data_IF_631700200958
#
_entry.id   IF_631700200958
#
_cell.length_a   1.000
_cell.length_b   1.000
_cell.length_c   1.000
_cell.angle_alpha   90.00
_cell.angle_beta   90.00
_cell.angle_gamma   90.00
#
_symmetry.space_group_name_H-M   'P 1'
#
loop_
_entity.id
_entity.type
_entity.pdbx_description
1 polymer ?
#
# COMPACT_ATOMS: atom_id res chain seq x y z
N UNK A 1 3.67 -2.33 -3.15
CA UNK A 1 3.43 -3.48 -2.99
C UNK A 1 1.67 -3.99 -3.31
N UNK A 2 0.91 -3.23 -2.69
CA UNK A 2 -0.47 -3.81 -2.31
C UNK A 2 -1.27 -3.58 -3.79
N UNK A 3 -0.23 -2.64 -4.78
CA UNK A 3 -0.78 -1.81 -5.80
C UNK A 3 -0.65 -2.73 -6.75
N UNK A 4 1.11 -3.50 -6.95
CA UNK A 4 1.27 -4.23 -7.91
C UNK A 4 0.99 -5.85 -7.34
N UNK A 5 0.24 -6.25 -6.72
CA UNK A 5 -0.62 -7.36 -5.89
C UNK A 5 -2.12 -7.10 -7.03
N UNK A 6 -2.78 -5.95 -6.44
CA UNK A 6 -3.63 -5.89 -6.98
C UNK A 6 -4.22 -6.13 -8.52
N UNK A 7 -2.59 -5.28 -9.40
CA UNK A 7 -3.10 -5.15 -10.64
C UNK A 7 -2.30 -6.73 -11.11
N UNK A 8 -1.41 -7.29 -10.29
CA UNK A 8 -1.26 -8.99 -10.90
C UNK A 8 -2.56 -9.82 -10.91
N UNK A 9 -3.51 -9.62 -9.43
CA UNK A 9 -4.61 -10.56 -9.35
C UNK A 9 -6.04 -10.05 -10.22
N UNK A 10 -5.84 -8.70 -10.51
CA UNK A 10 -6.75 -8.29 -11.73
C UNK A 10 -7.02 -8.93 -12.83
N UNK A 11 -5.43 -9.04 -13.40
CA UNK A 11 -5.33 -9.61 -14.51
C UNK A 11 -5.42 -11.23 -14.38
N UNK A 12 -6.39 -11.94 -13.57
CA UNK A 12 -6.40 -13.20 -13.47
C UNK A 12 -4.61 -13.94 -13.63
N UNK A 13 -3.86 -13.53 -13.05
CA UNK A 13 -2.51 -14.34 -12.58
C UNK A 13 -2.51 -15.09 -11.35
N UNK A 14 -2.36 -16.10 -11.34
CA UNK A 14 -2.88 -17.30 -10.27
C UNK A 14 -1.15 -17.38 -9.15
N UNK A 15 0.12 -16.56 -9.73
CA UNK A 15 0.87 -17.38 -8.94
C UNK A 15 1.40 -16.41 -7.94
N UNK A 16 1.81 -17.07 -6.87
CA UNK A 16 1.68 -16.83 -5.35
C UNK A 16 2.74 -15.74 -5.30
N UNK A 17 2.71 -14.87 -4.78
CA UNK A 17 3.67 -13.71 -4.72
C UNK A 17 3.66 -13.68 -3.41
N UNK A 18 5.12 -13.52 -3.28
CA UNK A 18 5.68 -13.55 -1.67
C UNK A 18 5.69 -12.31 -0.68
N UNK A 19 6.07 -12.96 0.57
CA UNK A 19 5.80 -11.58 1.68
C UNK A 19 6.95 -10.95 1.54
N UNK A 20 7.35 -10.16 2.17
CA UNK A 20 8.47 -9.40 2.84
C UNK A 20 8.70 -8.85 4.19
N UNK A 21 9.55 -8.84 4.86
CA UNK A 21 10.03 -8.13 6.01
C UNK A 21 9.82 -6.62 6.19
N UNK A 22 8.81 -6.27 6.61
CA UNK A 22 8.58 -4.66 6.39
C UNK A 22 9.94 -3.82 7.69
N UNK A 23 10.55 -4.71 8.41
CA UNK A 23 11.29 -4.27 9.55
C UNK A 23 12.65 -4.12 8.77
N UNK A 24 13.05 -5.20 7.94
CA UNK A 24 14.09 -5.62 7.20
C UNK A 24 14.23 -4.28 6.38
N UNK A 25 12.92 -3.92 5.32
CA UNK A 25 13.17 -3.08 4.18
C UNK A 25 13.18 -1.39 5.38
N UNK A 26 12.66 -1.68 6.44
CA UNK A 26 12.99 0.09 6.94
C UNK A 26 13.95 -0.16 7.37
N UNK A 27 15.11 -0.82 8.17
CA UNK A 27 16.25 -1.06 8.31
C UNK A 27 17.33 -0.75 6.98
N UNK A 28 17.08 -0.69 5.54
CA UNK A 28 18.05 -0.93 4.54
C UNK A 28 17.22 0.37 3.82
N UNK A 29 16.27 1.43 4.42
CA UNK A 29 15.98 2.70 3.59
C UNK A 29 16.64 3.60 4.06
N UNK A 30 17.54 4.41 2.90
CA UNK A 30 18.31 5.70 3.44
C UNK A 30 17.27 6.66 3.27
N UNK A 31 16.40 7.07 3.96
CA UNK A 31 15.84 8.94 4.35
C UNK A 31 16.18 9.67 4.39
N UNK A 32 17.84 10.35 4.32
CA UNK A 32 18.67 10.95 4.55
C UNK A 32 18.72 12.30 3.31
N UNK A 33 18.38 11.52 2.19
CA UNK A 33 18.48 12.57 0.89
C UNK A 33 17.52 12.79 0.53
N UNK A 34 16.24 12.48 1.48
CA UNK A 34 14.92 12.89 1.31
C UNK A 34 14.16 13.64 2.12
N UNK A 35 13.64 14.85 1.34
CA UNK A 35 13.09 15.97 2.03
C UNK A 35 11.58 15.35 2.37
N UNK A 36 10.69 16.35 3.00
CA UNK A 36 9.33 16.10 3.66
C UNK A 36 8.36 16.40 2.18
N UNK A 37 9.05 17.22 1.43
CA UNK A 37 8.53 17.92 0.37
C UNK A 37 8.66 16.86 -0.70
N UNK A 38 10.13 16.04 -0.90
CA UNK A 38 9.99 14.86 -1.65
C UNK A 38 8.85 13.72 -1.04
N UNK A 39 8.65 13.30 -0.33
CA UNK A 39 8.42 12.17 0.46
C UNK A 39 6.60 12.25 0.15
N UNK A 40 6.43 14.31 0.18
CA UNK A 40 4.87 14.23 -0.06
C UNK A 40 4.30 14.14 -1.43
N UNK A 41 5.26 14.55 -2.17
CA UNK A 41 4.99 14.02 -3.82
C UNK A 41 5.42 12.95 -4.53
N UNK A 42 5.87 12.06 -3.88
CA UNK A 42 5.88 10.78 -3.96
C UNK A 42 4.75 9.99 -3.52
N UNK A 43 4.29 10.29 -2.43
CA UNK A 43 3.24 9.88 -2.08
C UNK A 43 1.71 10.02 -2.87
N UNK A 44 1.62 11.36 -3.42
CA UNK A 44 0.70 11.97 -4.25
C UNK A 44 0.97 10.98 -5.67
N UNK A 45 1.87 10.87 -6.29
CA UNK A 45 2.41 10.55 -7.45
C UNK A 45 1.87 8.36 -7.31
N UNK A 46 2.62 8.15 -6.13
CA UNK A 46 1.59 6.21 -6.13
C UNK A 46 0.10 6.71 -5.86
N UNK A 47 -0.38 7.65 -4.80
CA UNK A 47 -1.99 7.50 -4.50
C UNK A 47 -2.33 7.63 -6.17
N UNK A 48 -2.14 8.33 -6.86
CA UNK A 48 -2.36 9.04 -8.38
C UNK A 48 -2.34 7.85 -9.42
N UNK A 49 -1.50 6.72 -9.25
CA UNK A 49 -0.92 5.48 -9.74
C UNK A 49 -1.90 4.55 -9.52
N UNK A 50 -2.11 4.32 -8.36
CA UNK A 50 -3.07 3.41 -7.56
C UNK A 50 -4.52 3.56 -7.70
N UNK A 51 -5.25 5.00 -7.68
CA UNK A 51 -6.73 5.41 -8.26
C UNK A 51 -7.01 5.26 -9.27
N UNK A 52 -5.82 5.24 -10.62
CA UNK A 52 -5.85 5.18 -12.02
C UNK A 52 -6.07 3.59 -12.22
N UNK A 53 -5.48 2.88 -11.46
CA UNK A 53 -5.43 1.34 -11.89
C UNK A 53 -6.89 0.53 -11.10
N UNK A 54 -7.76 1.46 -9.40
CA UNK A 54 -8.77 1.13 -9.39
C UNK A 54 -9.97 1.58 -10.34
N UNK A 55 -10.11 2.60 -10.62
CA UNK A 55 -10.67 3.21 -11.70
C UNK A 55 -11.50 2.28 -12.75
N UNK A 56 -10.25 1.92 -13.48
CA UNK A 56 -10.18 1.04 -14.41
C UNK A 56 -11.05 -0.57 -14.24
N UNK A 57 -11.36 -0.63 -12.84
CA UNK A 57 -11.39 -2.06 -13.03
C UNK A 57 -12.99 -1.95 -12.66
N UNK A 58 -13.46 -3.30 -13.38
CA UNK A 58 -14.70 -3.77 -13.62
C UNK A 58 -14.99 -5.00 -12.40
N UNK A 59 -16.19 -4.77 -11.49
CA UNK A 59 -17.09 -6.08 -10.99
C UNK A 59 -16.47 -7.31 -11.21
N UNK A 60 -15.62 -8.04 -11.89
CA UNK A 60 -15.40 -9.06 -12.10
C UNK A 60 -14.04 -9.22 -11.59
N UNK A 61 -13.44 -8.19 -12.46
CA UNK A 61 -11.66 -7.67 -12.01
C UNK A 61 -11.64 -7.61 -10.14
N UNK A 62 -12.58 -6.77 -9.82
CA UNK A 62 -12.53 -6.61 -8.26
C UNK A 62 -13.03 -7.85 -6.86
N UNK A 63 -13.36 -8.53 -8.29
CA UNK A 63 -13.54 -10.19 -7.14
C UNK A 63 -12.68 -11.11 -7.60
N UNK A 64 -11.61 -10.80 -8.23
CA UNK A 64 -10.60 -12.04 -8.31
C UNK A 64 -9.72 -12.18 -7.25
N UNK A 65 -8.97 -12.94 -7.07
CA UNK A 65 -8.63 -13.49 -5.99
C UNK A 65 -6.91 -13.85 -6.55
N UNK A 66 -6.38 -13.79 -5.47
CA UNK A 66 -4.75 -14.07 -5.29
C UNK A 66 -4.07 -14.74 -4.60
N UNK A 67 -2.98 -14.67 -4.37
CA UNK A 67 -2.01 -15.12 -2.93
C UNK A 67 -1.21 -14.83 -2.97
N UNK A 68 -0.74 -14.28 -1.54
CA UNK A 68 0.42 -13.36 -1.04
C UNK A 68 0.37 -13.45 -0.14
N UNK A 69 1.90 -13.44 0.77
CA UNK A 69 2.22 -13.80 1.78
C UNK A 69 1.25 -15.05 2.05
N UNK A 70 1.27 -16.35 1.32
CA UNK A 70 0.44 -17.33 1.68
C UNK A 70 -0.79 -17.45 2.22
N UNK A 71 -1.76 -15.95 1.81
CA UNK A 71 -2.85 -15.69 2.06
C UNK A 71 -3.72 -15.35 0.98
N UNK A 72 -4.66 -15.97 0.19
CA UNK A 72 -5.82 -15.65 -0.43
C UNK A 72 -6.39 -13.97 -0.16
N UNK A 73 -6.29 -13.18 -0.99
CA UNK A 73 -6.62 -11.76 -0.97
C UNK A 73 -7.57 -11.50 -2.32
N UNK A 74 -8.85 -11.23 -2.24
CA UNK A 74 -9.15 -10.42 -3.17
C UNK A 74 -8.27 -8.97 -4.00
N UNK A 75 -8.85 -8.89 -5.27
CA UNK A 75 -8.27 -7.26 -5.71
C UNK A 75 -9.40 -6.34 -4.77
N UNK A 76 -10.37 -6.16 -4.71
CA UNK A 76 -11.28 -5.31 -3.89
C UNK A 76 -10.49 -5.20 -2.10
N UNK A 77 -10.55 -6.26 -1.53
CA UNK A 77 -10.11 -6.20 -0.42
C UNK A 77 -8.61 -5.86 0.07
N UNK A 78 -7.83 -5.98 -1.58
CA UNK A 78 -6.49 -5.54 -1.49
C UNK A 78 -6.45 -3.73 -1.34
N UNK A 79 -7.87 -3.28 -1.92
CA UNK A 79 -8.20 -1.57 -2.18
C UNK A 79 -8.20 -1.07 -0.83
N UNK A 80 -8.93 -1.92 0.17
CA UNK A 80 -9.42 -1.59 1.12
C UNK A 80 -8.72 -1.32 2.18
N UNK A 81 -7.65 -2.51 2.12
CA UNK A 81 -6.23 -3.16 3.09
C UNK A 81 -5.50 -1.44 2.76
N UNK A 82 -5.28 -0.93 1.44
CA UNK A 82 -4.58 0.21 0.84
C UNK A 82 -5.28 1.49 1.65
N UNK A 83 -5.90 1.72 1.17
CA UNK A 83 -7.12 2.68 2.52
C UNK A 83 -6.57 2.64 4.17
N UNK A 84 -6.85 1.51 4.75
CA UNK A 84 -6.97 1.30 5.95
C UNK A 84 -5.49 1.56 6.46
N UNK A 85 -4.35 1.03 5.74
CA UNK A 85 -3.54 0.89 6.08
C UNK A 85 -2.34 2.37 6.27
N UNK A 86 -2.78 3.46 5.49
CA UNK A 86 -2.85 4.84 5.46
C UNK A 86 -3.60 5.52 6.45
N UNK A 87 -4.88 5.18 6.73
CA UNK A 87 -5.69 5.61 8.04
C UNK A 87 -4.65 4.94 9.24
N UNK A 88 -4.46 4.04 9.12
CA UNK A 88 -3.67 3.31 10.64
C UNK A 88 -2.51 4.07 10.87
N UNK A 89 -1.49 4.57 9.85
CA UNK A 89 -0.57 5.62 9.91
C UNK A 89 -0.80 6.80 10.58
N UNK A 90 -1.92 7.26 9.80
CA UNK A 90 -2.18 8.46 10.15
C UNK A 90 -2.25 8.39 11.87
N UNK A 91 -3.38 7.65 11.90
CA UNK A 91 -4.00 7.50 13.99
C UNK A 91 -2.49 7.43 14.99
N UNK A 92 -1.23 6.66 14.04
CA UNK A 92 -0.51 6.25 14.60
C UNK A 92 0.64 7.43 15.17
N UNK A 93 0.62 7.85 13.87
CA UNK A 93 1.19 9.84 14.20
C UNK A 93 0.62 10.18 14.62
N UNK A 94 -0.49 10.79 15.01
CA UNK A 94 -1.12 11.47 15.49
C UNK A 94 -1.52 11.07 17.11
N UNK A 95 -1.26 9.78 17.55
CA UNK A 95 -1.27 9.33 19.12
C UNK A 95 0.02 9.45 19.52
N UNK A 96 1.08 9.13 18.80
CA UNK A 96 2.82 8.92 19.52
C UNK A 96 3.29 10.25 18.77
N UNK A 97 2.90 10.85 17.95
CA UNK A 97 4.24 11.91 17.36
C UNK A 97 3.33 13.16 17.90
N UNK A 98 2.37 13.68 17.53
CA UNK A 98 1.77 14.78 17.31
C UNK A 98 1.74 15.04 19.25
N UNK A 99 1.83 14.87 20.19
CA UNK A 99 2.02 14.94 21.32
C UNK A 99 3.23 15.43 21.70
N UNK A 100 4.28 14.64 21.23
CA UNK A 100 5.76 15.08 21.58
C UNK A 100 5.85 16.93 21.15
N UNK A 101 5.20 17.27 19.78
CA UNK A 101 4.73 18.89 19.51
C UNK A 101 4.91 19.47 20.13
N UNK A 102 3.59 18.99 20.94
CA UNK A 102 2.94 20.23 21.69
C UNK A 102 3.78 20.58 22.95
N UNK A 103 5.04 20.15 23.62
CA UNK A 103 5.98 20.13 24.44
C UNK A 103 6.97 21.12 23.97
#
# INVERSE_FOLDING_TARGET
IFSYRALRFARADETPLPGFDENKYAQNINTSRRTIDDLLLEFAAVRQSTLGLFIGLDDVELQRVGTASNQQISVLALGFTIVGHVIHHINVVKERYYPLLEK
#
